data_IF_636574104379
#
_entry.id   IF_636574104379
#
_cell.length_a   1.000
_cell.length_b   1.000
_cell.length_c   1.000
_cell.angle_alpha   90.00
_cell.angle_beta   90.00
_cell.angle_gamma   90.00
#
_symmetry.space_group_name_H-M   'P 1'
#
loop_
_entity.id
_entity.type
_entity.pdbx_description
1 polymer ?
#
# COMPACT_ATOMS: atom_id res chain seq x y z
N UNK A 1 -14.69 2.56 -6.14
CA UNK A 1 -12.90 2.72 -5.79
C UNK A 1 -12.90 1.99 -4.01
N UNK A 2 -12.16 0.78 -3.55
CA UNK A 2 -11.69 0.83 -2.39
C UNK A 2 -10.93 1.09 -2.36
N UNK A 3 -10.25 1.74 -1.48
CA UNK A 3 -9.17 2.11 -0.64
C UNK A 3 -8.23 1.21 0.30
N UNK A 4 -7.52 -0.13 0.30
CA UNK A 4 -6.98 -0.76 1.20
C UNK A 4 -5.36 0.43 1.94
N UNK A 5 -6.00 0.20 2.82
CA UNK A 5 -4.71 0.53 4.18
C UNK A 5 -4.56 -0.12 5.46
N UNK A 6 -3.64 -0.48 5.69
CA UNK A 6 -3.32 -1.15 7.28
C UNK A 6 -3.19 -0.10 8.45
N UNK A 7 -2.74 -0.27 9.50
CA UNK A 7 -2.52 -0.06 10.64
C UNK A 7 -0.62 0.41 10.17
N UNK A 8 -0.09 -0.09 9.20
CA UNK A 8 1.40 0.75 9.06
C UNK A 8 1.37 1.94 8.13
N UNK A 9 0.18 2.61 7.94
CA UNK A 9 0.24 3.52 7.10
C UNK A 9 0.44 4.70 8.16
N UNK A 10 1.07 6.05 7.29
CA UNK A 10 1.70 7.29 8.03
C UNK A 10 -0.09 7.96 8.33
N UNK A 11 -0.26 9.15 9.47
CA UNK A 11 -0.87 9.68 9.73
C UNK A 11 -2.13 9.33 10.63
N UNK A 12 -3.48 9.31 10.31
CA UNK A 12 -4.50 8.37 11.51
C UNK A 12 -4.66 6.82 10.91
N UNK A 13 -4.09 5.64 11.42
CA UNK A 13 -4.18 4.48 10.65
C UNK A 13 -5.39 3.49 11.95
N UNK A 14 -5.29 2.24 11.42
CA UNK A 14 -6.02 1.17 11.97
C UNK A 14 -4.26 0.26 12.90
N UNK A 15 -5.40 -0.67 13.95
CA UNK A 15 -4.37 -1.61 14.14
C UNK A 15 -4.40 -2.70 13.24
N UNK A 16 -5.00 -2.95 11.93
CA UNK A 16 -4.76 -3.94 11.26
C UNK A 16 -3.62 -4.19 10.29
N UNK A 17 -3.96 -5.53 10.53
CA UNK A 17 -2.81 -6.24 9.15
C UNK A 17 -3.49 -5.82 8.15
N UNK A 18 -2.05 -5.68 7.13
CA UNK A 18 -2.39 -5.27 5.89
C UNK A 18 -2.80 -6.97 4.89
N UNK A 19 -2.08 -7.84 5.40
CA UNK A 19 -2.43 -9.14 4.44
C UNK A 19 -4.02 -9.49 4.58
N UNK A 20 -3.99 -10.05 6.34
CA UNK A 20 -4.71 -10.74 6.75
C UNK A 20 -5.93 -10.40 6.38
N UNK A 21 -6.78 -9.42 6.37
CA UNK A 21 -8.02 -8.63 6.10
C UNK A 21 -8.26 -8.79 4.49
N UNK A 22 -7.64 -8.63 3.90
CA UNK A 22 -7.33 -8.58 2.53
C UNK A 22 -7.16 -10.16 1.94
N UNK A 23 -6.93 -10.69 2.40
CA UNK A 23 -7.00 -12.47 1.75
C UNK A 23 -8.74 -12.87 2.54
N UNK A 24 -8.77 -12.71 3.20
CA UNK A 24 -10.17 -12.97 3.92
C UNK A 24 -11.55 -12.35 3.14
N UNK A 25 -10.76 -11.38 2.99
CA UNK A 25 -12.05 -10.04 1.75
C UNK A 25 -11.66 -10.06 0.30
N UNK A 26 -10.56 -10.72 -0.23
CA UNK A 26 -10.04 -10.33 -1.86
C UNK A 26 -11.68 -11.02 -2.80
N UNK A 27 -11.64 -12.43 -2.69
CA UNK A 27 -12.99 -13.09 -3.41
C UNK A 27 -14.04 -12.39 -3.56
N UNK A 28 -14.43 -11.78 -2.07
CA UNK A 28 -16.18 -10.84 -1.85
C UNK A 28 -15.76 -9.88 -2.66
N UNK A 29 -14.47 -8.86 -3.00
CA UNK A 29 -14.33 -7.69 -3.44
C UNK A 29 -14.11 -8.14 -4.96
N UNK A 30 -13.49 -9.27 -5.41
CA UNK A 30 -13.29 -9.21 -6.75
C UNK A 30 -14.99 -9.75 -6.89
N UNK A 31 -16.17 -10.29 -6.71
CA UNK A 31 -17.31 -10.45 -6.72
C UNK A 31 -18.35 -9.16 -7.42
N UNK A 32 -17.73 -8.18 -7.29
CA UNK A 32 -18.12 -6.78 -7.59
C UNK A 32 -17.76 -6.39 -8.83
N UNK A 33 -18.17 -6.13 -10.13
CA UNK A 33 -17.60 -5.98 -10.95
C UNK A 33 -16.94 -4.71 -11.58
N UNK A 34 -17.57 -3.85 -10.20
CA UNK A 34 -17.06 -1.90 -10.40
C UNK A 34 -16.33 -1.85 -9.66
N UNK A 35 -15.72 -2.63 -8.70
CA UNK A 35 -14.70 -2.11 -7.46
C UNK A 35 -13.28 -2.79 -7.94
N UNK A 36 -12.77 -1.40 -7.92
CA UNK A 36 -11.55 -1.14 -8.15
C UNK A 36 -10.64 -1.34 -6.82
N UNK A 37 -9.60 -2.14 -6.73
CA UNK A 37 -8.95 -2.78 -5.37
C UNK A 37 -7.94 -1.54 -5.62
N UNK A 38 -7.66 -0.65 -5.04
CA UNK A 38 -6.40 -0.08 -4.66
C UNK A 38 -5.62 0.09 -3.55
N UNK A 39 -4.07 -0.69 -3.29
CA UNK A 39 -3.46 -1.06 -2.36
C UNK A 39 -2.55 0.63 -1.49
N UNK A 40 -2.31 0.70 -0.24
CA UNK A 40 -1.81 1.90 0.04
C UNK A 40 -1.21 1.37 1.56
N UNK A 41 0.41 1.54 2.47
CA UNK A 41 0.68 1.51 3.70
C UNK A 41 2.13 0.80 2.66
N UNK A 42 3.36 1.27 3.25
CA UNK A 42 4.45 1.36 3.22
C UNK A 42 4.95 0.76 1.81
N UNK A 43 4.26 1.36 0.95
CA UNK A 43 4.94 1.41 -0.51
C UNK A 43 5.81 2.36 -0.50
N UNK A 44 7.02 2.20 -1.38
CA UNK A 44 8.04 3.67 -1.16
C UNK A 44 9.10 3.42 -2.76
N UNK A 45 9.31 1.82 -2.91
CA UNK A 45 9.93 1.71 -4.44
C UNK A 45 9.35 0.60 -5.28
N UNK A 46 9.72 0.05 -6.35
CA UNK A 46 8.65 -0.20 -7.40
C UNK A 46 8.74 -2.00 -7.20
N UNK A 47 10.00 -2.12 -6.98
CA UNK A 47 10.99 -3.47 -6.57
C UNK A 47 9.66 -4.38 -5.33
N UNK A 48 9.57 -3.48 -4.47
CA UNK A 48 8.74 -4.20 -3.21
C UNK A 48 7.33 -3.86 -3.82
N UNK A 49 6.86 -3.08 -4.45
CA UNK A 49 5.39 -2.39 -4.92
C UNK A 49 4.97 -3.53 -6.22
N UNK A 50 5.87 -3.78 -7.07
CA UNK A 50 5.22 -4.27 -8.28
C UNK A 50 4.63 -5.76 -7.94
N UNK A 51 4.85 -6.67 -7.09
CA UNK A 51 4.39 -8.08 -6.06
C UNK A 51 2.97 -7.72 -6.37
N UNK A 52 2.36 -6.84 -6.24
CA UNK A 52 0.26 -6.77 -5.78
C UNK A 52 -0.04 -6.34 -7.02
N UNK A 53 0.55 -5.77 -8.25
CA UNK A 53 0.07 -5.59 -9.23
C UNK A 53 0.43 -6.96 -10.04
N UNK A 54 1.43 -7.74 -9.93
CA UNK A 54 1.59 -9.34 -10.67
C UNK A 54 0.77 -9.48 -9.84
N UNK A 55 0.33 -9.57 -8.53
CA UNK A 55 -0.62 -11.00 -7.43
C UNK A 55 0.30 -11.86 -6.78
N UNK A 56 1.49 -11.36 -6.84
CA UNK A 56 2.64 -13.06 -6.78
C UNK A 56 2.89 -12.82 -5.01
N UNK A 57 2.29 -11.71 -4.51
CA UNK A 57 2.91 -11.66 -3.03
C UNK A 57 2.02 -12.41 -2.24
N UNK A 58 0.40 -13.05 -2.82
CA UNK A 58 -0.20 -14.15 -1.99
C UNK A 58 -0.02 -15.45 -2.37
N UNK A 59 1.18 -15.95 -3.39
CA UNK A 59 1.53 -17.00 -3.22
C UNK A 59 2.83 -17.59 -2.37
N UNK A 60 3.95 -16.22 -2.09
CA UNK A 60 4.62 -15.77 -0.99
C UNK A 60 3.91 -16.24 0.11
N UNK A 61 2.78 -16.18 0.59
CA UNK A 61 1.94 -16.26 1.77
C UNK A 61 1.30 -17.63 2.02
N UNK A 62 1.45 -18.37 0.70
CA UNK A 62 1.20 -19.67 0.33
C UNK A 62 -0.28 -20.01 0.14
N UNK A 63 -1.00 -19.36 -0.84
CA UNK A 63 -2.05 -19.14 -1.34
C UNK A 63 -1.49 -19.74 -2.81
N UNK A 64 -2.65 -20.56 -3.26
CA UNK A 64 -2.26 -21.42 -5.04
C UNK A 64 -2.78 -20.41 -6.20
N UNK A 65 -3.12 -19.18 -5.85
CA UNK A 65 -3.89 -18.28 -6.77
C UNK A 65 -3.12 -16.61 -6.42
N UNK A 66 -2.56 -16.18 -7.93
CA UNK A 66 -2.40 -14.52 -7.54
C UNK A 66 -3.73 -13.97 -7.67
N UNK A 67 -3.10 -12.69 -6.57
CA UNK A 67 -3.93 -12.05 -5.74
C UNK A 67 -3.99 -10.48 -6.39
N UNK A 68 -3.62 -10.13 -7.55
CA UNK A 68 -3.29 -8.61 -8.06
C UNK A 68 -4.25 -7.72 -7.64
N UNK A 69 -3.72 -6.39 -7.38
CA UNK A 69 -4.47 -5.24 -7.11
C UNK A 69 -4.68 -4.33 -8.34
N UNK A 70 -5.51 -3.47 -8.26
CA UNK A 70 -5.61 -2.41 -9.62
C UNK A 70 -4.95 -1.27 -9.37
N UNK A 71 -4.61 -1.05 -8.50
CA UNK A 71 -3.22 0.56 -8.20
C UNK A 71 -2.78 0.47 -6.96
N UNK A 72 -2.18 1.47 -6.83
CA UNK A 72 -1.11 1.58 -5.77
C UNK A 72 -1.29 2.87 -5.46
N UNK A 73 -1.29 3.37 -4.06
CA UNK A 73 -1.57 4.42 -3.35
C UNK A 73 -0.44 5.04 -2.54
N UNK A 74 0.15 6.08 -2.83
CA UNK A 74 1.54 6.86 -2.30
C UNK A 74 1.30 7.34 -1.60
N UNK A 75 1.67 7.93 -0.36
CA UNK A 75 1.33 8.71 0.61
C UNK A 75 2.48 9.15 0.91
N UNK A 76 3.11 8.76 2.36
CA UNK A 76 4.19 9.19 2.72
C UNK A 76 5.63 9.40 2.31
N UNK A 77 5.60 8.56 1.07
CA UNK A 77 6.43 8.77 -0.19
C UNK A 77 6.90 10.05 -0.43
N UNK A 78 5.66 10.80 -1.16
CA UNK A 78 5.35 12.14 -1.85
C UNK A 78 5.80 13.01 -0.82
N UNK A 79 5.86 12.76 -0.02
CA UNK A 79 6.03 14.03 1.31
C UNK A 79 6.89 15.09 1.39
N UNK A 80 8.30 14.72 0.22
CA UNK A 80 9.24 14.97 -0.13
C UNK A 80 10.05 15.59 -1.36
N UNK A 81 8.68 15.51 -2.37
CA UNK A 81 8.34 15.65 -3.58
C UNK A 81 8.95 17.17 -3.80
N UNK A 82 9.25 17.75 -4.85
CA UNK A 82 9.56 19.05 -5.36
C UNK A 82 8.45 19.86 -4.84
N UNK A 83 7.35 19.53 -5.53
CA UNK A 83 6.07 20.32 -5.27
C UNK A 83 5.37 20.37 -3.72
N UNK A 84 5.78 19.66 -2.97
CA UNK A 84 5.01 19.57 -1.78
C UNK A 84 5.69 20.68 -0.78
N UNK A 85 4.44 21.16 -0.62
CA UNK A 85 4.30 22.50 0.61
C UNK A 85 5.64 22.19 2.30
N UNK A 86 5.55 20.93 2.18
CA UNK A 86 6.17 20.28 3.69
C UNK A 86 7.79 21.77 3.43
N UNK A 87 7.86 22.46 4.80
CA UNK A 87 9.05 23.26 4.91
C UNK A 87 11.01 22.42 4.46
N UNK A 88 11.65 22.88 4.13
CA UNK A 88 12.85 22.28 3.36
C UNK A 88 13.46 21.56 4.71
N UNK A 89 13.62 21.70 5.64
CA UNK A 89 14.39 21.24 7.19
C UNK A 89 13.48 20.30 7.46
N UNK A 90 12.26 19.77 6.97
CA UNK A 90 11.27 18.73 7.79
C UNK A 90 11.20 17.53 6.16
N UNK A 91 11.67 18.17 5.41
CA UNK A 91 11.78 17.45 4.19
C UNK A 91 13.19 16.98 4.09
N UNK A 92 14.12 17.42 4.66
CA UNK A 92 15.50 16.58 5.36
C UNK A 92 15.52 15.70 6.35
N UNK A 93 14.59 16.15 7.27
CA UNK A 93 14.26 15.26 8.39
C UNK A 93 13.72 13.59 8.33
N UNK A 94 12.50 13.89 7.22
CA UNK A 94 12.17 12.91 6.61
C UNK A 94 12.71 11.97 5.92
N UNK A 95 13.70 12.38 5.01
CA UNK A 95 14.67 11.77 3.88
C UNK A 95 15.96 11.31 5.54
N UNK A 96 15.89 11.91 6.77
CA UNK A 96 17.20 11.45 7.09
C UNK A 96 16.71 10.60 8.46
N UNK A 97 15.59 9.98 8.51
CA UNK A 97 14.84 9.43 9.68
C UNK A 97 14.07 7.89 8.80
N UNK A 98 15.79 6.82 9.29
CA UNK A 98 15.04 5.56 8.85
C UNK A 98 13.94 5.03 9.19
N UNK A 99 13.25 4.34 8.03
CA UNK A 99 12.29 3.09 8.29
C UNK A 99 12.48 1.84 9.07
N UNK A 100 11.27 1.31 9.56
CA UNK A 100 11.49 -0.24 10.27
C UNK A 100 11.69 -0.95 8.91
#
# INVERSE_FOLDING_TARGET
MLQWTDGRAGGHQSFEDFHQPMEETYAANRRVSNVLVVVGSGFGNWEDSKQYLTGEWSLARGHLHKMPADGILMGSRVMVAKEAATAPAVKKLLVDTPGI
#
